data_IF_202046031535
#
_entry.id   IF_202046031535
#
_cell.length_a   1.000
_cell.length_b   1.000
_cell.length_c   1.000
_cell.angle_alpha   90.00
_cell.angle_beta   90.00
_cell.angle_gamma   90.00
#
_symmetry.space_group_name_H-M   'P 1'
#
loop_
_entity.id
_entity.type
_entity.pdbx_description
1 polymer ?
#
# COMPACT_ATOMS: atom_id res chain seq x y z
N UNK A 1 -2.26 -3.03 -17.40
CA UNK A 1 -0.94 -2.20 -16.53
C UNK A 1 -1.50 -1.01 -15.79
N UNK A 2 -2.02 -1.38 -13.94
CA UNK A 2 -2.63 -0.62 -13.23
C UNK A 2 -1.73 -0.20 -12.54
N UNK A 3 -1.40 1.05 -12.35
CA UNK A 3 -0.01 1.90 -11.85
C UNK A 3 -0.09 1.33 -10.45
N UNK A 4 1.44 0.82 -9.93
CA UNK A 4 1.30 0.29 -8.56
C UNK A 4 1.47 1.40 -7.94
N UNK A 5 0.82 2.12 -6.57
CA UNK A 5 0.37 3.04 -5.72
C UNK A 5 1.86 2.84 -5.00
N UNK A 6 3.30 3.26 -5.07
CA UNK A 6 4.25 3.54 -4.11
C UNK A 6 4.62 4.82 -3.67
N UNK A 7 4.45 5.75 -2.13
CA UNK A 7 4.30 6.35 -1.86
C UNK A 7 6.00 6.35 -1.07
N UNK A 8 6.49 7.56 -1.49
CA UNK A 8 8.01 7.80 -0.87
C UNK A 8 7.50 9.24 0.39
N UNK A 9 8.05 8.80 1.30
CA UNK A 9 7.88 10.17 2.49
C UNK A 9 9.32 10.60 2.26
N UNK A 10 9.29 12.10 2.21
CA UNK A 10 10.43 12.77 1.89
C UNK A 10 10.65 13.80 3.24
N UNK A 11 12.14 13.35 3.97
CA UNK A 11 12.47 13.99 4.84
C UNK A 11 13.48 14.87 4.02
N UNK A 12 13.89 16.10 5.23
CA UNK A 12 14.91 17.32 4.42
C UNK A 12 16.20 17.40 3.65
N UNK A 13 15.90 16.62 2.58
CA UNK A 13 17.05 16.13 1.63
C UNK A 13 17.21 14.50 1.45
N UNK A 14 16.01 13.74 1.83
CA UNK A 14 16.52 12.14 1.83
C UNK A 14 15.04 11.25 1.80
N UNK A 15 15.10 10.48 1.25
CA UNK A 15 13.82 9.68 1.04
C UNK A 15 13.96 9.10 2.66
N UNK A 16 13.28 9.08 3.74
CA UNK A 16 12.66 8.34 4.79
C UNK A 16 12.66 7.18 5.04
N UNK A 17 11.93 6.72 3.87
CA UNK A 17 11.61 5.12 3.83
C UNK A 17 10.66 4.89 2.51
N UNK A 18 10.33 3.58 1.80
CA UNK A 18 9.76 3.44 0.94
C UNK A 18 8.58 2.12 1.41
N UNK A 19 7.64 2.74 1.52
CA UNK A 19 6.13 1.65 1.62
C UNK A 19 5.58 0.71 0.51
N UNK A 20 5.59 -0.50 0.42
CA UNK A 20 5.05 -1.19 -0.83
C UNK A 20 3.37 -1.38 -0.65
N UNK A 21 2.49 -0.62 -0.81
CA UNK A 21 1.08 -1.14 -0.55
C UNK A 21 0.75 -2.32 -1.19
N UNK A 22 1.36 -2.89 -2.77
CA UNK A 22 1.25 -3.69 -3.50
C UNK A 22 1.37 -4.82 -2.04
N UNK A 23 2.06 -4.92 -1.33
CA UNK A 23 2.71 -6.48 -0.38
C UNK A 23 1.37 -6.72 0.20
N UNK A 24 0.85 -4.84 0.82
CA UNK A 24 -0.40 -5.81 1.69
C UNK A 24 -1.76 -5.96 1.02
N UNK A 25 -1.79 -6.02 -0.39
CA UNK A 25 -2.99 -6.27 -1.03
C UNK A 25 -3.05 -6.88 -1.63
N UNK A 26 -2.16 -7.07 -2.35
CA UNK A 26 -2.41 -8.13 -3.52
C UNK A 26 -2.58 -9.83 -3.09
N UNK A 27 -3.01 -10.23 -4.08
CA UNK A 27 -3.35 -11.47 -4.15
C UNK A 27 -2.41 -12.63 -4.02
N UNK A 28 -2.03 -13.05 -2.42
CA UNK A 28 -1.09 -13.94 -2.70
C UNK A 28 -1.21 -14.87 -3.58
N UNK A 29 -1.66 -15.55 -4.14
CA UNK A 29 -1.85 -16.50 -5.44
C UNK A 29 -1.73 -16.12 -6.94
N UNK A 30 -2.12 -14.90 -6.96
CA UNK A 30 -1.75 -14.21 -8.15
C UNK A 30 -1.34 -12.18 -7.86
N UNK A 31 -0.19 -12.04 -7.87
CA UNK A 31 0.80 -11.04 -7.47
C UNK A 31 0.43 -10.02 -8.52
N UNK A 32 -0.32 -9.90 -9.54
CA UNK A 32 -0.59 -8.66 -10.16
C UNK A 32 -2.23 -8.05 -10.05
N UNK A 33 -2.70 -8.95 -9.07
CA UNK A 33 -4.28 -8.80 -8.91
C UNK A 33 -4.22 -8.24 -7.25
N UNK A 34 -5.30 -7.79 -6.65
CA UNK A 34 -5.80 -7.20 -5.76
C UNK A 34 -6.86 -8.18 -5.09
N UNK A 35 -6.22 -8.54 -3.99
CA UNK A 35 -6.82 -9.96 -3.20
C UNK A 35 -8.70 -9.32 -3.15
N UNK A 36 -9.72 -10.28 -3.39
CA UNK A 36 -10.79 -10.23 -3.62
C UNK A 36 -11.47 -10.04 -2.11
N UNK A 37 -10.95 -10.27 -0.95
CA UNK A 37 -11.22 -9.44 0.03
C UNK A 37 -11.16 -8.20 0.45
N UNK A 38 -9.93 -7.62 -0.36
CA UNK A 38 -9.72 -5.69 -0.69
C UNK A 38 -10.59 -5.66 -1.71
N UNK A 39 -10.59 -5.70 -2.95
CA UNK A 39 -11.51 -5.21 -3.71
C UNK A 39 -12.61 -4.79 -3.83
N UNK A 40 -13.06 -3.37 -4.10
CA UNK A 40 -14.30 -2.94 -4.35
C UNK A 40 -15.27 -3.65 -5.23
N UNK A 41 -14.85 -4.40 -6.38
CA UNK A 41 -15.15 -4.79 -7.53
C UNK A 41 -14.33 -4.75 -8.81
N UNK A 42 -13.53 -3.93 -8.74
CA UNK A 42 -13.33 -3.37 -10.42
C UNK A 42 -11.61 -3.40 -10.41
N UNK A 43 -11.13 -4.13 -9.79
CA UNK A 43 -9.87 -4.50 -10.06
C UNK A 43 -9.16 -3.37 -9.50
N UNK A 44 -9.22 -1.98 -8.65
CA UNK A 44 -8.74 -0.57 -8.44
C UNK A 44 -9.09 -0.32 -7.69
N UNK A 45 -10.55 -0.11 -7.44
CA UNK A 45 -10.59 0.34 -5.94
C UNK A 45 -10.59 -0.67 -4.31
N UNK A 46 -9.90 -0.25 -3.85
CA UNK A 46 -10.26 -1.14 -2.29
C UNK A 46 -11.34 -0.77 -1.64
N UNK A 47 -12.36 -1.58 -1.09
CA UNK A 47 -12.94 -1.50 0.04
C UNK A 47 -12.81 -1.06 1.40
N UNK A 48 -13.30 -1.53 2.53
CA UNK A 48 -12.72 -0.96 3.81
C UNK A 48 -11.39 -1.47 4.38
N UNK A 49 -12.19 -2.80 4.18
CA UNK A 49 -10.79 -3.71 4.46
C UNK A 49 -9.60 -3.59 3.93
N UNK A 50 -9.41 -3.18 2.64
CA UNK A 50 -7.90 -3.39 1.96
C UNK A 50 -7.67 -1.89 2.36
N UNK A 51 -8.51 -0.68 2.35
CA UNK A 51 -7.70 0.77 3.13
C UNK A 51 -7.15 0.24 4.62
N UNK A 52 -7.58 -0.40 5.39
CA UNK A 52 -7.43 -0.69 6.89
C UNK A 52 -6.19 -1.69 6.32
N UNK A 53 -5.88 -2.74 5.44
CA UNK A 53 -4.91 -3.21 5.36
C UNK A 53 -3.28 -2.70 5.34
N UNK A 54 -3.93 -1.46 4.31
CA UNK A 54 -3.08 -0.66 3.79
C UNK A 54 -2.25 0.20 5.04
N UNK A 55 -3.27 0.72 5.82
CA UNK A 55 -3.08 1.68 7.02
C UNK A 55 -2.47 0.59 8.01
N UNK A 56 -2.30 -0.38 7.92
CA UNK A 56 -1.85 -1.43 8.95
C UNK A 56 -0.19 -1.67 8.57
N UNK A 57 0.58 -1.62 7.19
CA UNK A 57 1.27 -1.79 6.57
C UNK A 57 2.62 -0.14 7.05
N UNK A 58 1.89 0.51 7.56
CA UNK A 58 2.53 1.77 7.48
C UNK A 58 3.27 1.61 8.90
N UNK A 59 4.61 1.44 8.60
CA UNK A 59 5.67 1.44 10.12
C UNK A 59 5.75 3.12 10.63
N UNK A 60 4.90 3.80 11.89
CA UNK A 60 4.85 4.55 12.24
C UNK A 60 6.16 5.57 12.15
N UNK A 61 6.83 4.92 12.43
CA UNK A 61 9.05 5.13 12.87
C UNK A 61 9.34 6.00 11.33
N UNK A 62 8.73 5.68 10.36
CA UNK A 62 9.42 6.53 8.89
C UNK A 62 8.32 7.55 9.07
N UNK A 63 7.49 7.82 9.77
CA UNK A 63 6.45 9.06 10.10
C UNK A 63 7.22 10.38 10.97
N UNK A 64 7.68 9.52 12.17
CA UNK A 64 8.47 10.37 13.05
C UNK A 64 9.56 11.32 12.42
N UNK A 65 9.26 12.65 12.24
CA UNK A 65 10.26 14.11 12.47
C UNK A 65 11.30 13.78 13.82
N UNK A 66 12.51 13.71 13.39
CA UNK A 66 13.68 14.10 14.54
C UNK A 66 13.31 14.86 15.40
#
# INVERSE_FOLDING_TARGET
>A
MYPRQKIFTMGSNAIAGELDFDTAVRDPSDPVQIDRGYDYRDGLHFNDSGYLAMAWAVDLEILRRP
#
